data_IF_945983057514
#
_entry.id   IF_945983057514
#
_cell.length_a   1.000
_cell.length_b   1.000
_cell.length_c   1.000
_cell.angle_alpha   90.00
_cell.angle_beta   90.00
_cell.angle_gamma   90.00
#
_symmetry.space_group_name_H-M   'P 1'
#
loop_
_entity.id
_entity.type
_entity.pdbx_description
1 polymer ?
#
# COMPACT_ATOMS: atom_id res chain seq x y z
N UNK A 1 -27.57 -11.25 -35.30
CA UNK A 1 -27.40 -10.16 -33.98
C UNK A 1 -27.47 -8.73 -35.15
N UNK A 2 -28.64 -8.48 -35.56
CA UNK A 2 -28.02 -7.04 -36.50
C UNK A 2 -27.64 -6.30 -36.31
N UNK A 3 -26.62 -5.68 -36.45
CA UNK A 3 -26.04 -4.20 -36.04
C UNK A 3 -26.44 -3.15 -36.42
N UNK A 4 -27.26 -2.92 -37.59
CA UNK A 4 -27.82 -2.12 -38.24
C UNK A 4 -29.36 -1.70 -37.64
N UNK A 5 -29.90 -2.41 -36.70
CA UNK A 5 -30.75 -1.67 -36.75
C UNK A 5 -30.87 -1.06 -35.05
N UNK A 6 -30.09 -1.39 -34.35
CA UNK A 6 -29.60 -0.58 -32.69
C UNK A 6 -29.48 0.80 -32.93
N UNK A 7 -29.98 1.78 -32.56
CA UNK A 7 -29.97 3.35 -32.41
C UNK A 7 -28.28 3.73 -31.66
N UNK A 8 -27.73 4.93 -32.51
CA UNK A 8 -26.83 5.29 -32.34
C UNK A 8 -26.25 5.37 -30.69
N UNK A 9 -27.37 5.91 -29.84
CA UNK A 9 -27.03 6.03 -28.63
C UNK A 9 -26.50 4.51 -27.74
N UNK A 10 -27.51 3.57 -28.15
CA UNK A 10 -27.10 1.93 -27.56
C UNK A 10 -25.81 1.78 -28.23
N UNK A 11 -24.94 2.23 -29.38
CA UNK A 11 -23.60 1.75 -29.82
C UNK A 11 -22.81 2.32 -29.07
N UNK A 12 -23.06 3.60 -28.39
CA UNK A 12 -21.64 4.18 -28.07
C UNK A 12 -21.92 4.01 -26.19
N UNK A 13 -23.14 3.68 -25.37
CA UNK A 13 -23.44 3.02 -24.11
C UNK A 13 -22.36 1.98 -24.19
N UNK A 14 -22.88 0.82 -25.35
CA UNK A 14 -22.23 -0.36 -25.10
C UNK A 14 -20.68 -0.54 -25.15
N UNK A 15 -20.25 0.64 -26.19
CA UNK A 15 -18.48 0.82 -25.67
C UNK A 15 -17.85 1.01 -24.97
N UNK A 16 -18.58 2.26 -24.52
CA UNK A 16 -17.87 2.90 -23.11
C UNK A 16 -18.02 1.73 -21.48
N UNK A 17 -19.09 0.60 -22.25
CA UNK A 17 -19.52 -0.57 -20.94
C UNK A 17 -18.33 -1.52 -21.35
N UNK A 18 -18.27 -1.52 -22.36
CA UNK A 18 -16.75 -2.92 -23.22
C UNK A 18 -15.25 -1.83 -22.54
N UNK A 19 -15.07 -0.85 -22.22
CA UNK A 19 -13.86 -0.03 -22.23
C UNK A 19 -13.62 -0.32 -20.86
N UNK A 20 -14.96 0.21 -20.00
CA UNK A 20 -14.85 0.08 -18.37
C UNK A 20 -14.68 -1.15 -18.44
N UNK A 21 -15.01 -2.05 -18.54
CA UNK A 21 -14.69 -3.62 -18.10
C UNK A 21 -13.18 -3.72 -18.47
N UNK A 22 -12.82 -3.58 -19.59
CA UNK A 22 -11.52 -3.51 -19.87
C UNK A 22 -10.39 -3.07 -18.67
N UNK A 23 -10.64 -1.63 -18.45
CA UNK A 23 -10.08 -0.80 -17.70
C UNK A 23 -9.97 -1.71 -15.65
N UNK A 24 -11.36 -2.24 -15.64
CA UNK A 24 -11.13 -3.07 -14.41
C UNK A 24 -10.32 -4.21 -14.51
N UNK A 25 -10.42 -4.40 -15.51
CA UNK A 25 -9.71 -6.10 -15.96
C UNK A 25 -8.12 -5.79 -15.51
N UNK A 26 -7.79 -4.62 -16.19
CA UNK A 26 -6.17 -4.55 -15.91
C UNK A 26 -6.11 -4.35 -14.14
N UNK A 27 -6.90 -3.61 -14.30
CA UNK A 27 -6.69 -3.05 -11.99
C UNK A 27 -6.56 -4.33 -11.78
N UNK A 28 -7.62 -5.45 -12.01
CA UNK A 28 -7.41 -6.77 -11.19
C UNK A 28 -6.05 -7.15 -11.16
N UNK A 29 -5.35 -7.15 -12.92
CA UNK A 29 -3.67 -7.63 -12.79
C UNK A 29 -3.45 -6.88 -12.10
N UNK A 30 -3.40 -5.54 -12.01
CA UNK A 30 -2.55 -4.94 -10.94
C UNK A 30 -2.65 -5.07 -9.67
N UNK A 31 -3.28 -5.19 -9.06
CA UNK A 31 -4.20 -5.47 -7.88
C UNK A 31 -3.06 -7.23 -7.20
N UNK A 32 -3.52 -7.66 -8.50
CA UNK A 32 -2.43 -9.02 -8.15
C UNK A 32 -0.94 -9.30 -7.75
N UNK A 33 -0.31 -7.90 -8.38
CA UNK A 33 1.04 -7.58 -8.65
C UNK A 33 1.06 -6.97 -7.08
N UNK A 34 0.44 -5.88 -6.59
CA UNK A 34 0.12 -5.77 -5.15
C UNK A 34 0.30 -6.31 -3.91
N UNK A 35 -0.51 -7.37 -4.09
CA UNK A 35 -0.74 -8.98 -3.38
C UNK A 35 0.82 -9.74 -3.27
N UNK A 36 1.05 -9.54 -4.49
CA UNK A 36 2.57 -10.50 -4.20
C UNK A 36 3.95 -9.73 -3.41
N UNK A 37 3.49 -8.54 -3.35
CA UNK A 37 4.66 -7.70 -2.63
C UNK A 37 4.25 -7.36 -0.79
N UNK A 38 3.19 -7.92 -0.91
CA UNK A 38 2.79 -7.26 0.63
C UNK A 38 3.80 -8.24 1.79
N UNK A 39 4.15 -9.10 1.54
CA UNK A 39 5.12 -9.95 2.33
C UNK A 39 6.41 -9.26 3.20
N UNK A 40 6.64 -7.70 2.05
CA UNK A 40 7.75 -6.73 2.47
C UNK A 40 7.15 -5.74 3.73
N UNK A 41 5.69 -5.68 3.75
CA UNK A 41 5.27 -4.48 4.57
C UNK A 41 5.44 -5.23 6.10
N UNK A 42 5.36 -4.17 7.43
CA UNK A 42 5.52 -4.34 8.60
C UNK A 42 4.52 -5.43 8.95
N UNK A 43 4.64 -6.42 9.53
CA UNK A 43 3.92 -7.65 10.55
C UNK A 43 2.39 -6.86 11.15
N UNK A 44 2.75 -5.90 11.57
CA UNK A 44 1.40 -5.24 12.60
C UNK A 44 0.84 -4.78 11.88
N UNK A 45 0.59 -4.15 10.27
CA UNK A 45 -0.55 -3.65 9.97
C UNK A 45 -1.01 -4.76 8.40
N UNK A 46 -0.51 -5.74 8.30
CA UNK A 46 -0.55 -7.11 7.34
C UNK A 46 -1.97 -7.37 7.63
N UNK A 47 -2.34 -7.35 8.71
CA UNK A 47 -3.59 -8.23 8.85
C UNK A 47 -4.76 -7.11 8.34
N UNK A 48 -4.78 -5.26 8.56
CA UNK A 48 -5.69 -4.42 7.88
C UNK A 48 -5.50 -4.92 6.86
N UNK A 49 -4.40 -4.28 5.64
CA UNK A 49 -4.26 -4.16 4.09
C UNK A 49 -4.81 -5.31 3.47
N UNK A 50 -4.18 -6.61 3.95
CA UNK A 50 -4.83 -7.61 3.47
C UNK A 50 -6.31 -7.92 3.51
N UNK A 51 -7.15 -7.66 4.25
CA UNK A 51 -8.11 -7.56 4.62
C UNK A 51 -8.68 -6.28 3.33
N UNK A 52 -8.26 -4.96 3.73
CA UNK A 52 -8.60 -3.92 2.94
C UNK A 52 -8.80 -4.41 1.59
N UNK A 53 -7.27 -5.08 1.09
CA UNK A 53 -6.92 -5.21 -0.51
C UNK A 53 -8.14 -6.69 -1.05
N UNK A 54 -8.58 -7.70 0.17
CA UNK A 54 -8.96 -8.74 -0.19
C UNK A 54 -11.06 -8.13 -1.00
N UNK A 55 -11.13 -7.24 0.19
CA UNK A 55 -12.62 -6.30 -0.10
C UNK A 55 -12.60 -5.63 -1.41
N UNK A 56 -11.18 -4.53 -1.60
CA UNK A 56 -11.08 -4.27 -3.15
C UNK A 56 -10.94 -5.46 -3.84
N UNK A 57 -10.25 -6.28 -4.02
CA UNK A 57 -10.74 -7.43 -5.02
C UNK A 57 -11.65 -7.68 -5.48
N UNK A 58 -12.94 -7.99 -4.20
CA UNK A 58 -13.80 -8.57 -4.59
C UNK A 58 -14.96 -7.05 -5.30
N UNK A 59 -14.88 -6.16 -4.41
CA UNK A 59 -15.19 -4.73 -5.50
C UNK A 59 -15.31 -4.83 -6.69
N UNK A 60 -13.94 -5.15 -7.09
CA UNK A 60 -13.49 -5.12 -8.43
C UNK A 60 -14.12 -6.15 -9.32
N UNK A 61 -14.82 -7.22 -8.89
CA UNK A 61 -15.14 -8.78 -9.45
C UNK A 61 -16.72 -8.13 -9.35
N UNK A 62 -17.47 -7.36 -8.51
CA UNK A 62 -18.62 -7.06 -8.74
C UNK A 62 -18.86 -6.15 -9.78
N UNK A 63 -17.91 -5.41 -10.07
CA UNK A 63 -17.89 -4.15 -10.61
C UNK A 63 -17.95 -4.69 -12.53
N UNK A 64 -17.17 -5.74 -12.68
CA UNK A 64 -17.12 -6.46 -13.49
C UNK A 64 -18.29 -7.20 -13.91
N UNK A 65 -18.70 -7.70 -12.92
CA UNK A 65 -20.42 -8.72 -13.26
C UNK A 65 -21.39 -7.62 -13.44
N UNK A 66 -21.44 -6.37 -12.84
CA UNK A 66 -22.19 -5.37 -13.13
C UNK A 66 -21.80 -5.06 -14.73
N UNK A 67 -21.20 -4.40 -15.22
CA UNK A 67 -20.45 -4.15 -16.46
C UNK A 67 -21.10 -5.19 -17.20
N UNK A 68 -20.97 -6.39 -17.25
CA UNK A 68 -21.72 -7.67 -18.04
C UNK A 68 -23.03 -7.52 -18.12
N UNK A 69 -23.41 -7.82 -17.00
CA UNK A 69 -24.93 -7.44 -16.59
C UNK A 69 -25.67 -6.35 -17.20
N UNK A 70 -24.99 -5.05 -16.99
CA UNK A 70 -25.45 -4.02 -17.91
C UNK A 70 -25.44 -4.18 -18.98
N UNK A 71 -24.10 -4.42 -19.74
CA UNK A 71 -24.23 -4.72 -21.11
C UNK A 71 -25.26 -6.02 -22.12
N UNK A 72 -25.48 -6.58 -21.50
CA UNK A 72 -26.59 -7.99 -21.89
C UNK A 72 -27.49 -7.18 -21.78
N UNK A 73 -28.25 -6.72 -20.51
CA UNK A 73 -29.59 -5.96 -20.00
C UNK A 73 -29.63 -5.35 -21.45
N UNK A 74 -28.88 -3.83 -21.78
CA UNK A 74 -28.64 -3.44 -22.96
C UNK A 74 -29.15 -3.92 -24.12
N UNK A 75 -28.49 -5.30 -24.35
CA UNK A 75 -28.73 -5.74 -25.84
C UNK A 75 -30.00 -6.74 -25.92
N UNK A 76 -30.33 -7.06 -25.00
CA UNK A 76 -31.64 -7.62 -24.87
C UNK A 76 -32.57 -6.62 -24.43
N UNK A 77 -32.97 -5.35 -25.04
CA UNK A 77 -33.76 -4.58 -25.05
C UNK A 77 -34.24 -3.87 -23.86
N UNK A 78 -34.01 -5.07 -22.28
CA UNK A 78 -34.27 -4.19 -21.26
C UNK A 78 -34.10 -3.29 -20.38
N UNK A 79 -34.92 -1.87 -20.20
CA UNK A 79 -34.15 -0.54 -19.87
C UNK A 79 -34.58 -0.76 -18.30
N UNK A 80 -35.23 -1.12 -17.86
CA UNK A 80 -35.69 -1.01 -16.35
C UNK A 80 -34.42 -1.75 -15.47
N UNK A 81 -33.98 -3.14 -16.08
CA UNK A 81 -33.14 -3.90 -14.90
C UNK A 81 -31.87 -2.87 -15.17
N UNK A 82 -31.18 -2.22 -16.09
CA UNK A 82 -30.33 -1.76 -16.22
C UNK A 82 -30.14 0.03 -15.47
N UNK A 83 -30.86 0.75 -15.40
CA UNK A 83 -31.38 1.69 -14.04
C UNK A 83 -30.65 1.14 -12.57
N UNK A 84 -31.66 0.36 -12.07
CA UNK A 84 -31.46 -0.40 -11.12
C UNK A 84 -29.74 -0.67 -10.80
N UNK A 85 -29.04 -1.49 -11.90
CA UNK A 85 -27.90 -1.88 -11.59
C UNK A 85 -26.73 -0.66 -11.88
N UNK A 86 -27.12 0.29 -12.64
CA UNK A 86 -26.26 1.19 -12.68
C UNK A 86 -26.47 2.14 -11.00
N UNK A 87 -27.34 2.57 -10.26
CA UNK A 87 -27.40 2.74 -9.59
C UNK A 87 -26.82 2.06 -8.16
N UNK A 88 -26.72 1.03 -8.37
CA UNK A 88 -26.06 -0.04 -7.28
C UNK A 88 -24.68 -0.02 -7.74
N UNK A 89 -23.99 -0.06 -8.97
CA UNK A 89 -22.77 0.30 -8.90
C UNK A 89 -22.19 1.62 -8.54
N UNK A 90 -22.88 2.66 -8.96
CA UNK A 90 -22.31 4.16 -8.40
C UNK A 90 -22.25 3.99 -6.64
N UNK A 91 -22.82 3.50 -6.26
CA UNK A 91 -23.38 3.38 -4.65
C UNK A 91 -22.11 2.35 -4.18
N UNK A 92 -21.44 1.54 -4.80
CA UNK A 92 -20.93 0.49 -4.48
C UNK A 92 -19.20 1.05 -5.15
N UNK A 93 -19.42 2.06 -5.99
CA UNK A 93 -18.22 2.85 -6.93
C UNK A 93 -18.00 3.82 -5.79
N UNK A 94 -18.58 4.35 -4.78
CA UNK A 94 -18.12 5.13 -3.57
C UNK A 94 -17.42 4.38 -2.56
N UNK A 95 -18.17 3.34 -1.71
CA UNK A 95 -17.11 2.62 -0.80
C UNK A 95 -16.00 2.00 -1.45
N UNK A 96 -15.62 2.15 -3.02
CA UNK A 96 -14.45 1.66 -3.52
C UNK A 96 -13.67 2.32 -3.35
N UNK A 97 -14.22 3.76 -3.61
CA UNK A 97 -12.86 4.71 -3.87
C UNK A 97 -12.55 5.47 -2.51
N UNK A 98 -13.13 4.98 -1.54
CA UNK A 98 -13.14 5.73 0.03
C UNK A 98 -12.42 4.36 0.48
N UNK A 99 -12.46 2.94 0.08
CA UNK A 99 -11.28 2.48 0.54
C UNK A 99 -10.11 2.09 0.03
N UNK A 100 -10.09 2.07 -1.46
CA UNK A 100 -8.95 2.80 -2.32
C UNK A 100 -8.47 3.69 -1.52
N UNK A 101 -8.31 5.14 -1.15
CA UNK A 101 -7.78 6.35 -0.78
C UNK A 101 -7.72 5.95 0.95
N UNK A 102 -8.50 5.74 1.72
CA UNK A 102 -7.92 5.14 3.00
C UNK A 102 -6.89 3.65 2.87
N UNK A 103 -6.95 3.19 1.87
CA UNK A 103 -5.56 2.03 1.39
C UNK A 103 -3.98 3.13 1.54
N UNK A 104 -4.05 3.82 0.02
CA UNK A 104 -3.06 4.67 -0.27
C UNK A 104 -2.96 5.53 1.11
N UNK A 105 -3.46 6.08 1.94
CA UNK A 105 -3.22 6.80 3.03
C UNK A 105 -2.48 6.20 3.99
N UNK A 106 -2.67 4.83 4.75
CA UNK A 106 -1.89 4.42 5.19
C UNK A 106 -0.48 3.92 4.39
N UNK A 107 -0.90 2.99 3.32
CA UNK A 107 0.56 3.16 2.52
C UNK A 107 1.69 3.79 3.21
N UNK A 108 1.51 5.17 2.48
CA UNK A 108 2.29 6.39 2.96
C UNK A 108 2.49 6.25 3.63
N UNK A 109 1.90 6.32 4.83
CA UNK A 109 1.95 6.35 6.45
C UNK A 109 3.33 5.31 6.89
N UNK A 110 3.23 4.07 6.53
CA UNK A 110 4.24 2.99 6.91
C UNK A 110 5.11 3.31 5.79
N UNK A 111 5.60 3.95 5.09
CA UNK A 111 6.72 4.10 3.99
C UNK A 111 7.24 5.18 4.49
N UNK A 112 7.01 6.53 5.31
CA UNK A 112 7.15 7.55 6.23
C UNK A 112 8.29 7.29 7.48
N UNK A 113 7.04 6.03 7.96
CA UNK A 113 8.19 5.31 9.11
C UNK A 113 9.08 4.40 8.59
N UNK A 114 9.43 4.29 7.45
CA UNK A 114 10.51 3.16 6.61
C UNK A 114 11.44 4.13 6.57
N UNK A 115 10.90 5.32 5.69
CA UNK A 115 12.25 6.09 5.19
C UNK A 115 13.16 6.96 5.80
N UNK A 116 12.50 6.96 7.13
CA UNK A 116 13.64 7.29 8.55
C UNK A 116 14.52 5.84 9.28
N UNK A 117 14.60 4.97 8.42
CA UNK A 117 15.63 3.89 8.39
C UNK A 117 16.97 3.91 7.88
N UNK A 118 17.39 5.23 7.21
CA UNK A 118 18.77 5.44 7.06
C UNK A 118 19.31 5.92 8.02
N UNK A 119 20.07 5.34 9.11
CA UNK A 119 20.91 6.08 10.06
C UNK A 119 22.27 5.92 9.77
N UNK A 120 22.33 7.86 9.56
CA UNK A 120 23.80 7.71 9.18
C UNK A 120 24.39 7.80 10.20
N UNK A 121 25.40 6.98 9.97
CA UNK A 121 26.30 6.43 11.14
C UNK A 121 27.72 6.70 10.81
N UNK A 122 28.67 7.34 11.22
CA UNK A 122 30.17 7.66 11.43
C UNK A 122 30.84 6.29 11.40
N UNK A 123 31.56 6.54 10.21
CA UNK A 123 32.32 5.05 9.98
C UNK A 123 33.55 4.69 11.06
N UNK A 124 34.12 5.76 11.34
CA UNK A 124 35.33 5.62 12.77
C UNK A 124 34.66 5.29 14.08
N UNK A 125 33.79 6.54 14.63
CA UNK A 125 33.48 6.55 16.11
C UNK A 125 31.84 5.93 16.18
N UNK A 126 30.99 5.39 15.35
CA UNK A 126 29.60 4.79 15.02
C UNK A 126 28.47 5.42 15.47
N UNK A 127 29.10 6.40 15.59
CA UNK A 127 28.00 7.93 16.31
C UNK A 127 26.96 8.42 15.61
N UNK A 128 25.61 8.36 15.54
CA UNK A 128 24.67 9.07 14.85
C UNK A 128 24.40 10.28 14.30
N UNK A 129 24.46 10.59 13.19
CA UNK A 129 23.86 12.29 12.92
C UNK A 129 22.59 12.40 13.11
N UNK A 130 22.17 13.78 13.97
CA UNK A 130 20.79 14.08 13.77
C UNK A 130 20.33 14.45 12.35
N UNK A 131 19.30 14.06 12.61
CA UNK A 131 18.06 15.08 11.30
C UNK A 131 18.60 16.27 10.76
N UNK A 132 19.16 16.87 9.47
CA UNK A 132 19.29 18.06 9.25
C UNK A 132 20.26 18.59 10.17
N UNK A 133 21.30 18.31 11.23
CA UNK A 133 22.79 18.43 11.49
C UNK A 133 24.01 18.68 10.33
N UNK A 134 24.50 19.50 10.39
CA UNK A 134 26.28 19.22 9.41
C UNK A 134 26.92 18.64 9.99
N UNK A 135 27.52 17.60 8.98
CA UNK A 135 28.37 16.51 9.06
C UNK A 135 29.61 16.95 9.70
N UNK A 136 29.93 18.44 9.72
CA UNK A 136 31.53 19.29 10.03
C UNK A 136 31.45 19.63 11.53
N UNK A 137 29.93 19.68 12.33
CA UNK A 137 29.71 19.90 13.88
C UNK A 137 29.61 18.76 14.54
N UNK A 138 30.44 18.98 15.73
CA UNK A 138 30.56 17.44 16.61
C UNK A 138 29.86 17.07 17.31
N UNK A 139 28.89 17.98 17.68
CA UNK A 139 27.43 18.48 18.22
C UNK A 139 26.01 17.57 17.60
N UNK A 140 26.37 17.65 16.54
CA UNK A 140 25.42 16.70 15.25
C UNK A 140 25.39 15.16 15.45
N UNK A 141 26.42 14.81 16.63
CA UNK A 141 26.66 13.11 16.49
C UNK A 141 26.67 13.12 17.74
N UNK A 142 25.67 12.02 18.23
CA UNK A 142 25.19 11.05 19.41
C UNK A 142 25.35 9.30 19.32
N UNK A 143 25.59 9.07 20.98
CA UNK A 143 25.52 7.81 20.92
C UNK A 143 24.13 7.13 20.79
N UNK A 144 24.91 5.65 20.24
CA UNK A 144 23.40 4.86 19.89
C UNK A 144 22.59 5.05 20.02
N UNK A 145 22.79 4.56 21.86
CA UNK A 145 21.94 3.88 23.22
C UNK A 145 20.88 5.73 22.98
N UNK A 146 21.43 6.17 23.11
CA UNK A 146 20.97 7.73 23.09
C UNK A 146 20.00 8.18 21.78
N UNK A 147 20.25 7.69 20.53
CA UNK A 147 19.19 7.80 19.22
C UNK A 147 18.15 6.82 19.31
N UNK A 148 18.62 5.40 19.88
CA UNK A 148 17.10 4.54 19.97
C UNK A 148 16.37 4.44 21.05
N UNK A 149 16.91 4.92 22.50
CA UNK A 149 16.20 5.06 23.35
C UNK A 149 15.19 6.63 23.29
N UNK A 150 15.61 7.22 22.63
CA UNK A 150 14.54 8.56 22.06
C UNK A 150 13.33 8.46 21.56
N UNK A 151 13.50 6.88 20.17
CA UNK A 151 12.87 6.54 19.54
C UNK A 151 12.08 5.62 19.72
N UNK A 152 12.75 4.83 20.83
CA UNK A 152 11.77 3.43 21.84
C UNK A 152 12.00 3.49 22.99
N UNK A 153 11.12 2.58 23.94
CA UNK A 153 11.25 2.27 24.98
C UNK A 153 11.92 1.32 25.57
N UNK A 154 13.16 1.44 24.39
CA UNK A 154 14.62 0.47 24.87
C UNK A 154 15.21 1.15 25.80
N UNK A 155 15.52 -0.40 26.82
CA UNK A 155 16.47 0.46 28.14
C UNK A 155 18.21 -0.49 27.93
N UNK A 156 18.76 0.02 27.92
CA UNK A 156 20.39 -0.52 27.65
C UNK A 156 21.35 -0.55 28.79
N UNK A 157 21.47 -2.28 29.10
CA UNK A 157 22.91 -2.50 30.32
C UNK A 157 24.29 -2.77 29.28
N UNK A 158 25.39 -2.35 29.80
CA UNK A 158 26.32 -2.42 29.55
C UNK A 158 27.07 -3.80 30.35
N UNK A 159 27.02 -4.84 29.68
CA UNK A 159 28.11 -5.99 29.92
C UNK A 159 29.33 -6.13 29.25
N UNK A 160 30.43 -7.13 29.82
CA UNK A 160 31.40 -7.14 28.85
C UNK A 160 31.63 -8.76 28.43
N UNK A 161 31.70 -8.95 27.13
CA UNK A 161 31.76 -10.46 26.41
C UNK A 161 33.19 -11.29 27.25
N UNK A 162 33.28 -12.68 27.72
CA UNK A 162 34.94 -12.96 27.62
C UNK A 162 35.60 -12.96 26.55
N UNK A 163 35.59 -12.56 25.56
CA UNK A 163 36.62 -12.36 24.18
C UNK A 163 37.12 -10.94 24.77
N UNK A 164 36.61 -9.56 25.02
CA UNK A 164 36.58 -8.40 25.20
C UNK A 164 37.11 -8.42 26.93
N UNK A 165 36.82 -9.33 27.66
CA UNK A 165 37.24 -9.55 29.20
C UNK A 165 39.04 -10.22 28.84
N UNK A 166 39.46 -11.18 27.99
CA UNK A 166 40.48 -11.68 27.58
C UNK A 166 41.84 -10.34 27.16
N UNK A 167 41.04 -9.39 26.50
CA UNK A 167 41.61 -8.27 25.51
C UNK A 167 42.12 -7.65 26.87
N UNK A 168 41.12 -7.17 28.11
CA UNK A 168 41.38 -6.03 28.89
C UNK A 168 42.33 -6.65 29.80
N UNK A 169 42.66 -7.84 30.09
CA UNK A 169 43.40 -8.60 30.54
C UNK A 169 45.01 -8.44 30.33
N UNK A 170 44.72 -8.76 28.80
CA UNK A 170 46.32 -8.84 27.98
C UNK A 170 46.71 -7.55 27.83
N UNK A 171 45.77 -5.94 28.13
CA UNK A 171 46.65 -4.78 27.64
C UNK A 171 47.35 -4.09 28.87
N UNK A 172 47.23 -5.07 30.06
CA UNK A 172 47.62 -4.82 31.45
C UNK A 172 48.67 -5.57 31.70
N UNK A 173 49.44 -6.30 31.07
CA UNK A 173 50.38 -7.02 30.97
C UNK A 173 51.53 -5.84 30.02
#
# INVERSE_FOLDING_TARGET
>A
MDWQALDWHTRIAVFFIVCGAVIIGISIVHLRGLFKAIPFIAERSQGYVLRSLKINRFLMFFFLAGYVVVAMSVLLGKASISIFWVSLIFLFGAVFVLLGIALHARMISEIQQTIQGLVPICMECKKIRTKGADSSAQESWKEIEFYISQRTDAKFSHGICPRCLDKVRQRRK
#
